data_IF_454587204983
#
_entry.id   IF_454587204983
#
_cell.length_a   1.000
_cell.length_b   1.000
_cell.length_c   1.000
_cell.angle_alpha   90.00
_cell.angle_beta   90.00
_cell.angle_gamma   90.00
#
_symmetry.space_group_name_H-M   'P 1'
#
loop_
_entity.id
_entity.type
_entity.pdbx_description
1 polymer ?
#
# COMPACT_ATOMS: atom_id res chain seq x y z
N UNK A 1 -15.06 21.44 -5.93
CA UNK A 1 -16.04 20.47 -7.50
C UNK A 1 -15.52 19.14 -7.79
N UNK A 2 -16.22 18.19 -7.95
CA UNK A 2 -15.32 16.76 -8.25
C UNK A 2 -15.26 16.84 -10.24
N UNK A 3 -13.63 16.44 -9.72
CA UNK A 3 -13.53 16.38 -11.66
C UNK A 3 -14.32 15.12 -11.99
N UNK A 4 -14.27 15.31 -13.34
CA UNK A 4 -14.96 14.79 -14.61
C UNK A 4 -14.13 13.02 -14.51
N UNK A 5 -15.58 12.61 -14.48
CA UNK A 5 -15.17 10.74 -14.63
C UNK A 5 -14.43 10.79 -15.78
N UNK A 6 -13.41 9.77 -15.83
CA UNK A 6 -12.68 9.16 -17.34
C UNK A 6 -13.08 7.70 -17.38
N UNK A 7 -14.47 7.53 -18.51
CA UNK A 7 -15.16 6.10 -18.71
C UNK A 7 -14.01 5.57 -19.66
N UNK A 8 -13.14 6.06 -20.14
CA UNK A 8 -12.14 5.36 -20.89
C UNK A 8 -10.24 5.14 -20.09
N UNK A 9 -10.27 4.57 -19.00
CA UNK A 9 -9.09 4.91 -18.32
C UNK A 9 -7.90 4.26 -19.04
N UNK A 10 -6.60 4.18 -19.19
CA UNK A 10 -5.71 3.38 -19.87
C UNK A 10 -5.90 1.80 -19.30
N UNK A 11 -6.19 1.70 -18.17
CA UNK A 11 -6.57 0.55 -17.48
C UNK A 11 -6.99 0.64 -16.23
N UNK A 12 -8.12 -0.42 -16.06
CA UNK A 12 -8.33 -0.19 -14.53
C UNK A 12 -8.31 -0.80 -12.87
N UNK A 13 -8.05 0.31 -12.16
CA UNK A 13 -7.45 0.04 -10.86
C UNK A 13 -9.21 0.08 -10.32
N UNK A 14 -9.16 -1.17 -9.37
CA UNK A 14 -10.72 -1.50 -8.74
C UNK A 14 -10.42 -1.00 -7.25
N UNK A 15 -9.19 -0.87 -6.58
CA UNK A 15 -9.60 -0.50 -5.25
C UNK A 15 -7.88 -0.25 -4.95
N UNK A 16 -7.51 0.75 -3.34
CA UNK A 16 -6.17 0.46 -3.09
C UNK A 16 -5.91 -0.79 -2.07
N UNK A 17 -5.00 -1.43 -2.63
CA UNK A 17 -4.89 -2.92 -1.83
C UNK A 17 -3.95 -2.96 -0.31
N UNK A 18 -2.99 -2.13 -0.63
CA UNK A 18 -1.75 -1.94 0.79
C UNK A 18 -0.90 -1.02 0.56
N UNK A 19 -0.35 -0.23 1.63
CA UNK A 19 0.82 0.69 1.66
C UNK A 19 1.59 0.05 2.55
N UNK A 20 3.09 0.37 2.18
CA UNK A 20 4.20 -0.38 2.73
C UNK A 20 4.96 1.31 3.14
N UNK A 21 4.88 1.38 4.27
CA UNK A 21 5.63 2.73 4.63
C UNK A 21 6.86 2.18 5.76
N UNK A 22 7.97 3.03 5.68
CA UNK A 22 9.48 3.09 6.45
C UNK A 22 9.23 3.80 7.89
N UNK A 23 8.81 3.69 8.52
CA UNK A 23 9.05 4.31 9.75
C UNK A 23 10.29 4.43 11.03
N UNK A 24 10.30 5.48 11.24
CA UNK A 24 11.68 5.86 12.39
C UNK A 24 11.60 4.98 13.60
N UNK A 25 10.91 4.50 14.29
CA UNK A 25 10.64 3.72 15.14
C UNK A 25 9.38 2.91 15.03
N UNK A 26 9.46 1.29 14.68
CA UNK A 26 8.92 0.47 14.36
C UNK A 26 7.68 0.24 15.69
N UNK A 27 8.40 -0.01 17.13
CA UNK A 27 7.61 -0.24 18.17
C UNK A 27 6.45 0.73 18.05
N UNK A 28 6.83 1.96 17.93
CA UNK A 28 6.43 3.10 18.60
C UNK A 28 4.84 3.24 17.25
N UNK A 29 5.44 3.23 15.99
CA UNK A 29 4.17 2.99 14.97
C UNK A 29 3.72 2.12 15.54
N UNK A 30 4.00 0.67 15.71
CA UNK A 30 2.78 -0.33 15.53
C UNK A 30 1.92 -0.38 16.58
N UNK A 31 2.76 0.64 18.03
CA UNK A 31 1.98 0.28 18.91
C UNK A 31 0.34 1.80 18.74
N UNK A 32 0.85 3.01 17.56
CA UNK A 32 -0.04 4.11 17.51
C UNK A 32 -1.39 3.21 16.31
N UNK A 33 -0.82 2.78 15.63
CA UNK A 33 -1.85 1.33 14.57
C UNK A 33 -2.69 0.43 14.96
N UNK A 34 -1.83 -0.22 16.15
CA UNK A 34 -2.87 -1.08 17.12
C UNK A 34 -3.59 -0.25 18.08
N UNK A 35 -3.52 0.12 19.09
CA UNK A 35 -4.08 0.77 20.44
C UNK A 35 -4.36 2.51 20.12
N UNK A 36 -4.21 3.17 19.14
CA UNK A 36 -4.94 4.52 18.77
C UNK A 36 -5.86 4.02 16.83
N UNK A 37 -5.41 3.33 16.03
CA UNK A 37 -6.26 2.87 14.69
C UNK A 37 -7.01 1.63 14.92
N UNK A 38 -6.50 0.74 15.53
CA UNK A 38 -7.45 -0.54 15.80
C UNK A 38 -7.11 -1.39 14.64
N UNK A 39 -5.92 -1.79 14.17
CA UNK A 39 -5.60 -2.30 13.18
C UNK A 39 -5.03 -3.57 13.91
N UNK A 40 -5.04 -4.85 13.44
CA UNK A 40 -4.62 -5.94 13.65
C UNK A 40 -3.31 -6.92 13.04
N UNK A 41 -2.19 -6.93 14.11
CA UNK A 41 -0.72 -7.50 13.35
C UNK A 41 -1.58 -9.10 12.99
N UNK A 42 -0.52 -9.17 11.89
CA UNK A 42 -0.60 -10.73 11.24
C UNK A 42 0.48 -11.28 11.17
N UNK A 43 1.51 -10.75 11.16
CA UNK A 43 2.81 -10.86 10.99
C UNK A 43 3.63 -9.84 11.90
N UNK A 44 4.46 -10.58 11.99
CA UNK A 44 5.92 -9.04 12.74
C UNK A 44 7.44 -10.36 12.61
N UNK A 45 8.20 -9.46 12.04
CA UNK A 45 9.36 -10.03 12.09
C UNK A 45 10.37 -8.91 12.89
N UNK A 46 11.71 -9.10 12.69
CA UNK A 46 12.64 -8.23 14.12
C UNK A 46 12.38 -6.63 13.21
N UNK A 47 12.12 -6.38 11.94
CA UNK A 47 12.49 -5.23 11.30
C UNK A 47 11.34 -4.92 10.32
N UNK A 48 9.95 -5.98 10.44
CA UNK A 48 8.64 -5.52 9.99
C UNK A 48 7.55 -5.82 10.01
N UNK A 49 6.46 -5.08 10.31
CA UNK A 49 5.26 -5.68 11.12
C UNK A 49 4.23 -5.60 9.84
N UNK A 50 2.96 -6.63 9.82
CA UNK A 50 2.17 -6.89 8.83
C UNK A 50 0.81 -6.20 9.56
N UNK A 51 -0.07 -5.56 9.38
CA UNK A 51 -1.19 -5.22 9.73
C UNK A 51 -2.06 -4.95 8.79
N UNK A 52 -3.74 -5.73 9.15
CA UNK A 52 -4.48 -5.30 8.62
C UNK A 52 -6.10 -4.63 9.36
N UNK A 53 -7.06 -4.07 8.26
CA UNK A 53 -8.20 -4.32 9.29
C UNK A 53 -8.90 -5.27 9.75
N UNK A 54 -10.09 -5.20 10.86
CA UNK A 54 -10.39 -5.92 11.43
C UNK A 54 -11.56 -6.42 10.67
N UNK A 55 -12.34 -5.93 9.72
CA UNK A 55 -13.02 -6.80 8.82
C UNK A 55 -12.57 -7.36 7.66
N UNK A 56 -11.19 -6.85 7.44
CA UNK A 56 -10.17 -7.34 6.03
C UNK A 56 -10.17 -9.08 6.07
N UNK A 57 -10.45 -9.62 4.89
CA UNK A 57 -9.88 -10.84 4.81
C UNK A 57 -8.72 -11.10 4.29
N UNK A 58 -8.18 -10.18 3.71
CA UNK A 58 -6.28 -10.26 3.37
C UNK A 58 -5.61 -10.47 4.34
N UNK A 59 -4.19 -10.92 4.03
CA UNK A 59 -3.27 -11.29 5.08
C UNK A 59 -2.69 -9.53 5.67
N UNK A 60 -2.36 -8.63 4.66
CA UNK A 60 -2.05 -6.90 4.80
C UNK A 60 -3.03 -6.20 4.42
N UNK A 61 -2.54 -4.99 4.82
CA UNK A 61 -3.02 -3.65 4.25
C UNK A 61 -1.96 -2.36 4.62
N UNK A 62 -0.89 -2.85 5.72
CA UNK A 62 -0.66 -2.22 5.55
C UNK A 62 0.63 -2.72 6.01
N UNK A 63 2.41 -2.41 5.78
CA UNK A 63 2.97 -2.74 5.98
C UNK A 63 4.05 -1.71 6.63
N UNK A 64 4.61 -1.76 8.07
CA UNK A 64 5.59 -0.90 8.91
C UNK A 64 7.02 -1.69 8.34
N UNK A 65 8.28 -1.22 7.98
CA UNK A 65 9.56 -1.26 8.18
C UNK A 65 10.21 -0.10 8.60
N UNK A 66 11.13 -1.11 9.67
CA UNK A 66 11.98 0.17 10.71
C UNK A 66 12.80 0.43 9.56
N UNK A 67 13.15 1.88 9.39
CA UNK A 67 13.76 2.67 8.60
C UNK A 67 15.12 2.69 9.37
N UNK A 68 16.60 2.55 8.43
CA UNK A 68 17.81 2.68 8.53
C UNK A 68 18.23 3.88 9.21
N UNK A 69 17.38 4.98 8.49
CA UNK A 69 18.24 6.24 8.56
C UNK A 69 17.18 6.95 9.51
N UNK A 70 16.33 6.15 10.19
CA UNK A 70 15.42 7.10 11.21
C UNK A 70 14.57 7.44 10.93
N UNK A 71 14.38 8.01 9.46
CA UNK A 71 13.42 9.02 8.61
C UNK A 71 11.60 7.73 8.29
N UNK A 72 10.77 9.18 8.72
CA UNK A 72 9.62 8.14 7.66
C UNK A 72 9.06 8.34 6.50
N UNK A 73 9.43 7.51 5.50
CA UNK A 73 8.54 7.34 4.23
C UNK A 73 7.82 6.83 3.64
N UNK A 74 7.15 7.18 2.28
CA UNK A 74 5.99 5.98 1.78
C UNK A 74 7.09 5.29 0.58
N UNK A 75 7.11 3.92 0.93
CA UNK A 75 7.83 3.29 0.25
C UNK A 75 7.20 2.90 -0.87
N UNK A 76 6.07 2.67 -0.74
CA UNK A 76 5.32 2.22 -2.25
C UNK A 76 3.18 2.11 -1.77
N UNK A 77 2.64 2.14 -2.64
CA UNK A 77 1.42 1.69 -2.81
C UNK A 77 1.14 0.66 -3.49
N UNK A 78 0.33 0.23 -3.30
CA UNK A 78 -0.38 -0.90 -3.76
C UNK A 78 -1.71 -0.58 -4.41
N UNK A 79 -2.26 -1.07 -5.63
CA UNK A 79 -3.41 -1.21 -6.35
C UNK A 79 -3.86 -2.44 -6.71
N UNK A 80 -4.96 -2.99 -6.59
CA UNK A 80 -6.08 -3.74 -7.03
C UNK A 80 -6.10 -3.27 -8.81
N UNK A 81 -6.19 -4.35 -9.85
CA UNK A 81 -6.62 -3.99 -11.53
C UNK A 81 -7.87 -5.01 -11.38
N UNK A 82 -8.61 -4.83 -12.66
CA UNK A 82 -9.70 -5.59 -12.97
C UNK A 82 -9.30 -6.62 -13.36
N UNK A 83 -8.89 -6.75 -13.77
CA UNK A 83 -8.49 -8.15 -15.13
C UNK A 83 -6.85 -8.25 -14.86
N UNK A 84 -6.76 -9.31 -15.15
CA UNK A 84 -4.87 -9.66 -15.27
C UNK A 84 -4.61 -8.62 -16.99
N UNK A 85 -5.19 -9.14 -17.86
CA UNK A 85 -4.86 -7.75 -18.82
C UNK A 85 -4.48 -6.67 -18.68
N UNK A 86 -5.20 -5.80 -17.21
CA UNK A 86 -4.88 -4.81 -16.55
C UNK A 86 -3.58 -4.47 -16.06
N UNK A 87 -2.69 -5.56 -15.53
CA UNK A 87 -1.55 -5.13 -15.23
C UNK A 87 -0.79 -4.74 -16.69
N UNK A 88 -0.64 -5.56 -17.92
CA UNK A 88 0.17 -5.39 -18.82
C UNK A 88 0.27 -3.74 -19.73
N UNK A 89 -1.59 -3.61 -19.38
CA UNK A 89 -1.49 -2.10 -19.93
C UNK A 89 -1.29 -1.17 -18.55
N UNK A 90 -0.76 -1.56 -17.54
CA UNK A 90 -0.86 -0.61 -16.50
C UNK A 90 0.44 -0.51 -16.86
N UNK A 91 1.84 -1.48 -17.08
CA UNK A 91 3.19 -1.28 -17.14
C UNK A 91 3.12 -0.40 -18.68
N UNK A 92 2.59 -1.25 -19.51
CA UNK A 92 2.93 -0.39 -20.99
C UNK A 92 2.65 1.93 -20.73
N UNK A 93 1.62 1.94 -20.14
CA UNK A 93 1.32 2.96 -19.89
C UNK A 93 2.30 3.61 -19.29
N UNK A 94 2.58 2.90 -17.74
CA UNK A 94 3.79 4.03 -16.84
C UNK A 94 5.07 3.92 -17.65
N UNK A 95 5.37 2.94 -18.57
CA UNK A 95 6.90 2.61 -19.05
C UNK A 95 6.49 3.67 -20.18
N UNK A 96 5.49 3.69 -21.33
CA UNK A 96 5.63 5.21 -22.54
C UNK A 96 5.88 6.75 -21.28
N UNK A 97 5.14 6.82 -20.33
CA UNK A 97 4.79 7.79 -19.22
C UNK A 97 6.98 7.80 -19.15
N UNK A 98 7.30 7.29 -18.65
CA UNK A 98 8.95 7.42 -18.21
C UNK A 98 9.04 7.09 -16.89
N UNK A 99 7.95 6.50 -16.80
CA UNK A 99 8.11 5.62 -15.27
C UNK A 99 9.00 4.21 -14.94
N UNK A 100 9.31 4.22 -14.06
CA UNK A 100 10.02 2.79 -13.50
C UNK A 100 8.68 1.80 -13.45
N UNK A 101 8.74 0.57 -13.58
CA UNK A 101 7.55 -0.55 -14.07
C UNK A 101 7.76 -1.76 -13.59
#
# INVERSE_FOLDING_TARGET
>A
MLPPVNLKPPFNITRASHIVLNVADLAKSREFYVDIVGLVVTEQTADTCYLRGLSEACHHSLVLIQSKKAASTCKRIGFRVFLEEDLDLAYAFFKEQGLPA
#
